data_IF_671602317035
#
_entry.id   IF_671602317035
#
_cell.length_a   1.000
_cell.length_b   1.000
_cell.length_c   1.000
_cell.angle_alpha   90.00
_cell.angle_beta   90.00
_cell.angle_gamma   90.00
#
_symmetry.space_group_name_H-M   'P 1'
#
loop_
_entity.id
_entity.type
_entity.pdbx_description
1 polymer ?
#
# COMPACT_ATOMS: atom_id res chain seq x y z
N UNK A 1 -4.59 -13.08 18.79
CA UNK A 1 -4.97 -11.68 18.27
C UNK A 1 -5.44 -12.04 16.48
N UNK A 2 -6.15 -12.15 15.93
CA UNK A 2 -6.49 -12.39 14.70
C UNK A 2 -6.64 -10.95 13.74
N UNK A 3 -7.60 -10.50 14.18
CA UNK A 3 -8.71 -9.20 14.16
C UNK A 3 -8.33 -8.26 14.83
N UNK A 4 -8.14 -7.13 13.99
CA UNK A 4 -7.90 -5.59 14.34
C UNK A 4 -8.87 -4.37 13.89
N UNK A 5 -9.75 -3.66 14.76
CA UNK A 5 -10.55 -3.18 13.85
C UNK A 5 -10.51 -1.63 14.99
N UNK A 6 -11.38 -0.46 14.63
CA UNK A 6 -11.14 0.81 15.47
C UNK A 6 -12.38 0.47 16.47
N UNK A 7 -12.25 0.68 17.47
CA UNK A 7 -13.34 0.47 18.47
C UNK A 7 -14.13 1.69 18.60
N UNK A 8 -13.88 2.88 17.58
CA UNK A 8 -14.76 3.84 17.53
C UNK A 8 -15.95 3.80 16.57
N UNK A 9 -17.24 4.10 16.46
CA UNK A 9 -17.94 3.79 15.67
C UNK A 9 -17.32 5.04 14.24
N UNK A 10 -18.34 4.84 13.23
CA UNK A 10 -17.82 5.53 12.20
C UNK A 10 -18.40 6.77 12.49
N UNK A 11 -17.69 7.90 11.96
CA UNK A 11 -18.67 9.38 12.53
C UNK A 11 -20.02 9.99 11.68
N UNK A 12 -20.89 10.09 12.77
CA UNK A 12 -22.39 10.63 12.42
C UNK A 12 -22.40 11.33 10.55
N UNK A 13 -21.78 12.03 10.34
CA UNK A 13 -21.76 12.95 8.90
C UNK A 13 -21.36 11.98 8.04
N UNK A 14 -20.71 11.08 8.18
CA UNK A 14 -20.23 9.63 7.15
C UNK A 14 -21.53 8.83 7.22
N UNK A 15 -21.81 8.82 8.11
CA UNK A 15 -23.36 7.38 8.50
C UNK A 15 -24.32 8.42 7.43
N UNK A 16 -24.56 9.65 7.75
CA UNK A 16 -25.43 10.17 7.38
C UNK A 16 -25.45 10.60 5.85
N UNK A 17 -24.26 10.72 5.23
CA UNK A 17 -23.93 10.77 3.75
C UNK A 17 -24.16 9.77 3.21
N UNK A 18 -23.60 8.21 3.46
CA UNK A 18 -24.17 7.19 3.01
C UNK A 18 -25.45 6.44 3.19
N UNK A 19 -26.49 6.84 3.75
CA UNK A 19 -27.84 7.06 3.98
C UNK A 19 -28.55 8.54 2.81
N UNK A 20 -27.89 9.11 2.90
CA UNK A 20 -28.55 10.34 1.61
C UNK A 20 -28.11 9.76 0.11
N UNK A 21 -26.94 9.07 0.54
CA UNK A 21 -26.79 8.52 -0.88
C UNK A 21 -28.14 7.21 -1.46
N UNK A 22 -27.78 6.75 -0.53
CA UNK A 22 -29.00 5.30 -0.88
C UNK A 22 -30.70 5.80 -1.42
N UNK A 23 -30.95 6.99 -0.47
CA UNK A 23 -32.20 8.07 -0.60
C UNK A 23 -32.27 8.50 -1.80
N UNK A 24 -31.00 9.42 -2.10
CA UNK A 24 -31.22 9.90 -3.76
C UNK A 24 -30.92 8.29 -4.92
N UNK A 25 -30.82 7.38 -4.33
CA UNK A 25 -31.28 6.90 -5.83
C UNK A 25 -29.34 5.74 -5.62
N UNK A 26 -28.20 6.58 -5.44
CA UNK A 26 -27.13 6.30 -5.84
C UNK A 26 -26.53 4.88 -5.62
N UNK A 27 -27.03 3.67 -6.32
CA UNK A 27 -27.38 2.57 -6.08
C UNK A 27 -27.16 1.54 -7.51
N UNK A 28 -26.87 2.31 -8.32
CA UNK A 28 -26.41 1.83 -10.05
C UNK A 28 -25.47 1.55 -9.89
N UNK A 29 -25.19 1.48 -11.10
CA UNK A 29 -23.60 1.13 -11.84
C UNK A 29 -23.05 2.39 -11.99
N UNK A 30 -21.61 2.27 -11.45
CA UNK A 30 -20.82 3.38 -11.60
C UNK A 30 -19.62 2.99 -12.30
N UNK A 31 -18.59 3.50 -13.18
CA UNK A 31 -17.33 3.37 -13.48
C UNK A 31 -16.70 2.59 -12.56
N UNK A 32 -15.75 1.59 -13.22
CA UNK A 32 -15.35 0.45 -13.00
C UNK A 32 -14.09 0.88 -11.63
N UNK A 33 -13.17 1.84 -12.50
CA UNK A 33 -12.17 2.74 -11.84
C UNK A 33 -13.26 3.69 -10.36
N UNK A 34 -14.28 3.98 -9.67
CA UNK A 34 -15.36 4.78 -9.27
C UNK A 34 -15.48 5.98 -9.72
N UNK A 35 -16.11 6.76 -8.88
CA UNK A 35 -17.35 8.11 -9.88
C UNK A 35 -15.74 8.86 -9.69
N UNK A 36 -16.59 10.03 -10.57
CA UNK A 36 -15.85 11.14 -11.00
C UNK A 36 -15.48 11.64 -9.67
N UNK A 37 -16.32 12.24 -8.79
CA UNK A 37 -16.56 13.42 -7.62
C UNK A 37 -15.26 12.43 -6.08
N UNK A 38 -15.50 10.95 -6.19
CA UNK A 38 -14.87 10.05 -5.39
C UNK A 38 -13.22 10.58 -5.80
N UNK A 39 -12.83 10.66 -7.37
CA UNK A 39 -11.71 10.33 -7.92
C UNK A 39 -11.25 11.98 -7.55
N UNK A 40 -11.72 12.92 -7.92
CA UNK A 40 -11.15 13.84 -7.38
C UNK A 40 -11.06 14.46 -6.11
N UNK A 41 -11.74 13.67 -5.07
CA UNK A 41 -11.50 13.81 -3.26
C UNK A 41 -10.20 13.36 -3.15
N UNK A 42 -10.06 11.92 -4.11
CA UNK A 42 -8.35 11.48 -3.88
C UNK A 42 -7.43 12.36 -3.91
N UNK A 43 -7.50 13.13 -5.68
CA UNK A 43 -6.57 13.96 -5.77
C UNK A 43 -6.85 15.03 -4.86
N UNK A 44 -7.46 15.83 -4.65
CA UNK A 44 -7.22 16.82 -3.62
C UNK A 44 -6.54 16.24 -2.08
N UNK A 45 -6.74 15.17 -1.74
CA UNK A 45 -6.17 14.79 -0.82
C UNK A 45 -4.80 14.66 -0.70
N UNK A 46 -4.22 14.17 -2.00
CA UNK A 46 -2.66 13.44 -2.25
C UNK A 46 -2.19 14.94 -2.20
N UNK A 47 -2.94 15.71 -3.06
CA UNK A 47 -2.60 17.33 -3.09
C UNK A 47 -2.06 17.75 -2.28
N UNK A 48 -2.74 18.10 -1.12
CA UNK A 48 -2.92 18.80 0.11
C UNK A 48 -2.32 18.25 1.02
N UNK A 49 -2.47 16.77 1.35
CA UNK A 49 -1.77 16.19 2.53
C UNK A 49 -0.36 15.89 2.45
N UNK A 50 0.02 15.19 0.73
CA UNK A 50 0.94 14.26 0.74
C UNK A 50 1.78 15.52 -0.58
N UNK A 51 1.57 16.36 -0.87
CA UNK A 51 2.14 16.69 -1.90
C UNK A 51 2.29 16.67 -3.46
N UNK A 52 1.64 14.99 -3.53
CA UNK A 52 1.91 14.76 -4.86
C UNK A 52 0.23 14.84 -5.81
N UNK A 53 0.65 15.19 -7.15
CA UNK A 53 -0.27 15.31 -8.07
C UNK A 53 -0.19 14.36 -8.93
N UNK A 54 -2.03 13.87 -8.75
CA UNK A 54 -2.33 12.83 -9.76
C UNK A 54 -3.22 13.29 -10.75
N UNK A 55 -3.47 12.59 -12.05
CA UNK A 55 -4.61 12.57 -12.64
C UNK A 55 -5.47 11.37 -12.63
N UNK A 56 -6.86 12.11 -13.04
CA UNK A 56 -7.71 11.06 -12.94
C UNK A 56 -7.94 9.92 -13.49
N UNK A 57 -6.91 9.52 -14.20
CA UNK A 57 -6.40 8.00 -15.07
C UNK A 57 -5.33 7.20 -14.11
N UNK A 58 -5.15 7.99 -13.58
CA UNK A 58 -4.48 7.40 -12.17
C UNK A 58 -5.00 7.09 -10.87
N UNK A 59 -6.26 7.12 -10.95
CA UNK A 59 -6.76 6.62 -9.24
C UNK A 59 -7.66 5.13 -9.98
N UNK A 60 -7.83 4.05 -9.50
CA UNK A 60 -8.39 3.27 -8.93
C UNK A 60 -9.41 3.09 -7.58
N UNK A 61 -10.56 3.09 -7.44
CA UNK A 61 -10.88 3.12 -6.20
C UNK A 61 -11.97 1.23 -6.97
N UNK A 62 -11.42 0.94 -5.39
CA UNK A 62 -11.33 -0.43 -5.21
C UNK A 62 -12.40 -0.94 -3.47
N UNK A 63 -13.33 -2.27 -3.70
CA UNK A 63 -13.67 -2.23 -2.24
C UNK A 63 -12.53 -2.35 -1.30
N UNK A 64 -12.31 -2.13 -0.18
CA UNK A 64 -10.89 -2.18 0.40
C UNK A 64 -9.86 -2.09 -0.47
N UNK A 65 -8.14 -1.88 0.41
CA UNK A 65 -6.94 -1.88 0.18
C UNK A 65 -6.63 -3.37 -0.40
N UNK A 66 -7.15 -4.35 0.43
CA UNK A 66 -7.04 -5.77 0.14
C UNK A 66 -7.40 -5.78 -1.24
N UNK A 67 -8.69 -5.95 -1.75
CA UNK A 67 -8.88 -5.65 -3.46
C UNK A 67 -7.75 -5.00 -4.23
N UNK A 68 -7.33 -3.56 -3.70
CA UNK A 68 -6.60 -2.75 -4.66
C UNK A 68 -5.37 -3.52 -4.83
N UNK A 69 -4.43 -4.29 -3.83
CA UNK A 69 -3.45 -5.08 -3.93
C UNK A 69 -3.55 -6.09 -4.72
N UNK A 70 -4.68 -7.07 -5.16
CA UNK A 70 -5.37 -7.83 -5.50
C UNK A 70 -5.43 -7.85 -6.86
N UNK A 71 -5.82 -6.38 -7.03
CA UNK A 71 -5.59 -6.57 -8.58
C UNK A 71 -4.22 -5.85 -9.21
N UNK A 72 -4.01 -4.82 -8.36
CA UNK A 72 -2.26 -4.84 -8.45
C UNK A 72 -1.43 -6.08 -8.69
N UNK A 73 -1.69 -6.71 -7.88
CA UNK A 73 -0.75 -8.28 -8.20
C UNK A 73 -1.44 -8.67 -9.17
N UNK A 74 -2.64 -8.81 -9.60
CA UNK A 74 -3.27 -9.99 -11.22
C UNK A 74 -2.19 -8.63 -12.20
N UNK A 75 -2.18 -7.82 -11.96
CA UNK A 75 -1.85 -7.25 -13.71
C UNK A 75 -0.42 -7.05 -13.49
N UNK A 76 0.38 -7.01 -12.46
CA UNK A 76 2.27 -6.73 -12.42
C UNK A 76 2.71 -8.07 -12.24
N UNK A 77 2.05 -9.10 -12.02
CA UNK A 77 2.60 -10.67 -11.80
C UNK A 77 2.41 -11.67 -12.35
N UNK A 78 3.37 -11.95 -13.14
CA UNK A 78 3.40 -13.39 -13.67
C UNK A 78 3.93 -14.54 -13.36
N UNK A 79 3.95 -15.53 -13.54
CA UNK A 79 4.66 -17.12 -13.07
C UNK A 79 5.99 -16.70 -13.26
N UNK A 80 6.59 -17.19 -11.90
CA UNK A 80 8.02 -17.18 -11.32
C UNK A 80 8.35 -15.44 -11.26
N UNK A 81 7.56 -14.68 -11.20
CA UNK A 81 8.02 -13.63 -10.76
C UNK A 81 8.83 -13.49 -9.67
N UNK A 82 9.19 -12.49 -8.72
CA UNK A 82 9.44 -12.29 -7.76
C UNK A 82 9.52 -11.52 -6.57
N UNK A 83 8.51 -11.54 -5.96
CA UNK A 83 8.07 -10.36 -5.10
C UNK A 83 8.25 -10.07 -3.48
N UNK A 84 9.35 -8.71 -3.19
CA UNK A 84 10.44 -8.87 -1.91
C UNK A 84 9.48 -8.37 -1.20
N UNK A 85 9.14 -8.97 0.17
CA UNK A 85 8.55 -8.13 1.09
C UNK A 85 9.00 -8.45 2.39
N UNK A 86 9.70 -7.49 3.00
CA UNK A 86 9.98 -7.11 4.57
C UNK A 86 8.98 -8.07 5.91
N UNK A 87 9.58 -8.56 6.35
CA UNK A 87 9.14 -9.14 7.43
C UNK A 87 9.14 -8.36 9.23
N UNK A 88 8.22 -8.31 9.64
CA UNK A 88 6.84 -9.14 9.64
C UNK A 88 5.78 -8.34 8.61
N UNK A 89 4.93 -9.03 8.40
CA UNK A 89 4.19 -8.26 6.87
C UNK A 89 2.64 -8.52 7.64
N UNK A 90 1.67 -8.12 6.99
CA UNK A 90 0.36 -8.75 7.40
C UNK A 90 0.08 -9.77 6.19
N UNK A 91 -0.47 -10.80 6.43
CA UNK A 91 -0.57 -11.92 6.23
C UNK A 91 -1.01 -12.49 5.17
N UNK A 92 -1.98 -11.27 4.71
CA UNK A 92 -2.36 -11.47 3.39
C UNK A 92 -1.68 -11.45 1.47
N UNK A 93 -0.26 -10.80 2.11
CA UNK A 93 0.59 -10.19 1.02
C UNK A 93 1.33 -11.73 0.33
N UNK A 94 1.83 -12.74 1.19
CA UNK A 94 2.47 -13.82 0.66
C UNK A 94 1.26 -14.40 -0.06
N UNK A 95 0.33 -14.74 0.06
CA UNK A 95 -1.03 -15.80 -0.65
C UNK A 95 -0.92 -15.34 -1.34
N UNK A 96 -1.65 -13.24 -1.38
CA UNK A 96 -1.87 -12.76 -2.68
C UNK A 96 -1.34 -13.09 -4.10
N UNK A 97 0.42 -12.98 -3.56
CA UNK A 97 1.62 -12.78 -4.73
C UNK A 97 1.60 -14.53 -5.00
N UNK A 98 1.50 -15.59 -4.04
CA UNK A 98 1.49 -16.78 -4.60
C UNK A 98 0.08 -17.19 -5.15
N UNK A 99 -0.91 -16.66 -4.79
CA UNK A 99 -1.99 -16.75 -5.66
C UNK A 99 -2.10 -16.30 -7.61
N UNK A 100 -1.24 -14.79 -7.40
CA UNK A 100 -0.77 -13.86 -9.13
C UNK A 100 -0.01 -15.24 -9.81
N UNK A 101 0.76 -16.26 -9.43
CA UNK A 101 1.65 -17.08 -9.77
C UNK A 101 3.29 -16.06 -9.53
N UNK A 102 3.15 -15.72 -8.57
CA UNK A 102 4.32 -15.12 -8.49
C UNK A 102 5.21 -15.81 -7.15
N UNK A 103 6.32 -15.44 -7.00
CA UNK A 103 7.11 -16.09 -5.43
C UNK A 103 7.49 -14.96 -4.94
N UNK A 104 6.54 -15.16 -3.31
CA UNK A 104 7.38 -13.90 -2.60
C UNK A 104 9.05 -14.27 -1.87
N UNK A 105 9.37 -13.39 -2.06
CA UNK A 105 10.52 -13.04 -1.88
C UNK A 105 11.20 -12.69 -0.19
N UNK A 106 11.71 -13.23 0.87
CA UNK A 106 10.91 -12.50 1.88
C UNK A 106 12.47 -11.77 2.80
N UNK A 107 12.27 -10.32 2.83
CA UNK A 107 13.07 -9.45 3.34
C UNK A 107 13.18 -9.44 4.71
N UNK A 108 14.17 -10.45 5.50
CA UNK A 108 14.27 -10.47 7.05
C UNK A 108 14.37 -9.44 7.74
N UNK A 109 13.72 -8.71 8.61
CA UNK A 109 14.02 -7.85 9.72
C UNK A 109 13.76 -8.62 11.05
N UNK A 110 14.84 -7.80 11.99
CA UNK A 110 14.72 -8.22 13.40
C UNK A 110 14.37 -7.15 14.72
N UNK A 111 13.66 -7.63 15.22
CA UNK A 111 13.12 -7.02 16.47
C UNK A 111 14.81 -6.20 17.53
N UNK A 112 15.84 -6.71 17.36
CA UNK A 112 17.27 -6.24 17.58
C UNK A 112 17.70 -5.09 16.83
N UNK A 113 17.19 -4.90 15.56
CA UNK A 113 17.11 -3.88 14.55
C UNK A 113 16.22 -2.94 14.46
N UNK A 114 15.23 -2.97 15.27
CA UNK A 114 13.89 -2.01 15.45
C UNK A 114 13.26 -2.17 14.00
N UNK A 115 13.41 -3.33 13.26
CA UNK A 115 12.24 -4.25 12.66
C UNK A 115 13.09 -2.85 10.95
N UNK A 116 14.26 -2.30 10.84
CA UNK A 116 14.80 -1.59 10.06
C UNK A 116 15.33 -2.64 8.80
N UNK A 117 14.92 -2.10 7.46
CA UNK A 117 15.41 -2.73 6.52
C UNK A 117 16.68 -2.29 6.06
N UNK A 118 17.66 -3.52 6.12
CA UNK A 118 19.26 -3.28 5.64
C UNK A 118 19.31 -3.59 4.10
N UNK A 119 19.83 -2.31 3.89
CA UNK A 119 20.25 -2.22 2.31
C UNK A 119 21.09 -3.35 1.73
N UNK A 120 22.16 -3.96 2.49
CA UNK A 120 22.56 -5.31 2.32
C UNK A 120 21.67 -6.05 2.14
N UNK A 121 20.81 -6.34 2.89
CA UNK A 121 19.72 -7.91 2.72
C UNK A 121 18.91 -7.58 1.95
N UNK A 122 18.82 -6.05 1.30
CA UNK A 122 17.36 -5.37 0.32
C UNK A 122 18.23 -6.35 -0.88
N UNK A 123 19.42 -5.68 -1.00
CA UNK A 123 20.30 -5.73 -2.37
C UNK A 123 20.48 -7.55 -3.00
N UNK A 124 20.88 -8.50 -0.91
CA UNK A 124 20.55 -9.83 -1.54
C UNK A 124 19.55 -10.20 -2.23
N UNK A 125 18.43 -9.80 -1.63
CA UNK A 125 17.17 -10.24 -1.88
C UNK A 125 16.41 -10.35 -3.26
N UNK A 126 17.32 -9.09 -4.21
CA UNK A 126 16.98 -8.63 -5.42
C UNK A 126 17.78 -9.45 -6.29
N UNK A 127 16.75 -9.64 -7.13
CA UNK A 127 17.22 -10.67 -8.62
C UNK A 127 16.69 -10.46 -9.99
N UNK A 128 17.10 -10.82 -11.12
CA UNK A 128 16.85 -10.52 -12.20
C UNK A 128 14.86 -10.98 -12.56
N UNK A 129 14.61 -11.81 -11.53
CA UNK A 129 13.30 -11.77 -11.37
C UNK A 129 12.92 -11.27 -10.82
N UNK A 130 13.14 -10.59 -9.93
CA UNK A 130 12.51 -8.96 -9.13
C UNK A 130 11.33 -8.42 -9.49
N UNK A 131 10.29 -8.37 -9.46
CA UNK A 131 9.22 -7.51 -9.98
C UNK A 131 8.69 -6.38 -9.57
N UNK A 132 8.42 -6.62 -8.06
CA UNK A 132 8.11 -5.59 -7.24
C UNK A 132 8.92 -6.00 -5.75
N UNK A 133 8.57 -4.83 -5.56
CA UNK A 133 8.68 -4.62 -3.30
C UNK A 133 7.48 -3.93 -2.76
N UNK A 134 6.75 -4.53 -1.89
CA UNK A 134 5.90 -4.38 -0.95
C UNK A 134 6.42 -3.59 0.22
N UNK A 135 6.17 -2.60 0.10
CA UNK A 135 6.23 -1.63 1.98
C UNK A 135 4.77 -1.34 2.35
N UNK A 136 4.83 -1.68 3.64
CA UNK A 136 3.96 -1.07 4.35
C UNK A 136 4.45 -0.18 5.69
N UNK A 137 3.76 1.27 5.47
CA UNK A 137 4.40 1.76 6.47
C UNK A 137 3.69 2.85 7.10
N UNK A 138 3.11 2.85 8.16
CA UNK A 138 3.05 2.43 9.17
C UNK A 138 2.98 0.60 9.13
N UNK A 139 3.89 -0.13 9.56
CA UNK A 139 3.40 -1.97 9.39
C UNK A 139 2.48 -2.72 9.97
N UNK A 140 2.16 -3.57 9.37
CA UNK A 140 0.72 -4.34 10.32
C UNK A 140 1.87 -5.38 10.40
N UNK A 141 2.05 -5.74 11.23
CA UNK A 141 2.09 -5.81 12.97
C UNK A 141 2.82 -5.37 13.43
N UNK A 142 4.10 -4.81 13.08
CA UNK A 142 4.97 -4.10 14.05
C UNK A 142 5.05 -2.95 14.72
N UNK A 143 4.16 -1.91 14.19
CA UNK A 143 4.30 -0.83 14.25
C UNK A 143 5.27 -0.16 13.32
N UNK A 144 6.54 -0.77 13.29
CA UNK A 144 6.93 0.21 12.67
C UNK A 144 6.73 0.99 11.48
N UNK A 145 7.14 2.12 11.33
CA UNK A 145 7.63 3.40 10.52
C UNK A 145 8.49 3.70 9.47
N UNK A 146 8.64 3.68 8.36
CA UNK A 146 10.07 3.55 7.92
C UNK A 146 10.72 5.34 8.03
N UNK A 147 11.27 6.06 7.83
CA UNK A 147 12.09 7.25 7.99
C UNK A 147 12.20 7.79 6.61
N UNK A 148 12.71 8.76 6.31
CA UNK A 148 12.72 9.42 5.27
C UNK A 148 14.02 8.92 4.43
N UNK A 149 15.30 8.94 5.43
CA UNK A 149 16.62 8.10 5.38
C UNK A 149 16.46 6.86 4.69
N UNK A 150 15.33 6.12 5.23
CA UNK A 150 15.53 4.26 5.32
C UNK A 150 15.00 4.22 3.79
N UNK A 151 13.91 5.35 3.43
CA UNK A 151 13.05 4.96 2.32
C UNK A 151 13.82 5.85 1.40
N UNK A 152 14.58 6.94 1.21
CA UNK A 152 15.75 7.41 0.61
C UNK A 152 16.86 6.14 -0.15
N UNK A 153 17.31 5.35 1.08
CA UNK A 153 18.00 4.31 1.19
C UNK A 153 17.66 3.33 0.53
N UNK A 154 16.43 3.00 0.51
CA UNK A 154 15.54 1.90 -0.34
C UNK A 154 15.56 2.58 -1.59
N UNK A 155 15.15 3.44 -2.09
CA UNK A 155 15.00 4.22 -3.19
C UNK A 155 16.45 4.18 -4.00
N UNK A 156 17.56 4.79 -3.70
CA UNK A 156 18.58 4.63 -4.17
C UNK A 156 19.13 3.46 -4.81
N UNK A 157 18.78 2.20 -4.13
CA UNK A 157 19.13 0.53 -4.50
C UNK A 157 18.22 0.25 -5.59
N UNK A 158 16.79 1.11 -5.52
CA UNK A 158 16.06 0.33 -6.64
C UNK A 158 16.37 1.28 -7.86
N UNK A 159 16.10 2.30 -7.86
CA UNK A 159 16.12 3.64 -8.89
C UNK A 159 17.03 3.30 -10.36
N UNK A 160 17.78 2.26 -10.44
CA UNK A 160 19.17 1.85 -11.29
C UNK A 160 18.16 0.61 -11.89
N UNK A 161 17.09 0.21 -11.43
CA UNK A 161 16.48 -1.11 -11.68
C UNK A 161 14.98 -0.67 -12.23
N UNK A 162 15.24 -0.06 -13.45
CA UNK A 162 13.41 0.11 -14.16
C UNK A 162 12.36 -0.86 -13.94
N UNK A 163 12.81 -2.05 -13.72
CA UNK A 163 11.97 -2.96 -13.74
C UNK A 163 11.14 -3.38 -12.60
N UNK A 164 11.65 -2.63 -11.75
CA UNK A 164 11.36 -3.05 -10.50
C UNK A 164 10.38 -1.89 -9.81
N UNK A 165 8.91 -2.01 -9.82
CA UNK A 165 8.15 -1.73 -9.30
C UNK A 165 7.99 -1.82 -7.66
N UNK A 166 8.13 -0.42 -6.83
CA UNK A 166 7.61 -0.24 -5.30
C UNK A 166 5.98 -0.36 -5.36
N UNK A 167 5.47 -0.57 -4.17
CA UNK A 167 3.84 -0.91 -3.94
C UNK A 167 4.20 -0.44 -2.53
N UNK A 168 3.61 0.86 -2.39
CA UNK A 168 3.74 1.34 -0.71
C UNK A 168 1.98 1.27 -0.20
N UNK A 169 1.73 0.87 0.94
CA UNK A 169 0.43 0.74 1.49
C UNK A 169 0.28 1.13 2.79
N UNK A 170 0.09 2.55 2.45
CA UNK A 170 -0.29 3.41 3.50
C UNK A 170 -1.40 3.73 4.42
N UNK A 171 -2.40 2.45 4.56
CA UNK A 171 -3.39 2.46 5.30
C UNK A 171 -3.23 3.11 6.22
N UNK A 172 -2.44 2.99 7.14
CA UNK A 172 -2.34 3.65 8.69
C UNK A 172 -1.11 4.97 8.64
N UNK A 173 -1.41 5.83 7.22
CA UNK A 173 -0.56 6.78 7.48
C UNK A 173 -1.00 7.91 8.31
N UNK A 174 -2.01 7.94 8.69
CA UNK A 174 -2.53 8.68 9.81
C UNK A 174 -2.61 8.34 11.63
N UNK A 175 -2.03 7.10 11.41
CA UNK A 175 -1.92 6.48 12.86
C UNK A 175 -0.51 6.42 13.41
N UNK A 176 0.24 7.66 13.28
CA UNK A 176 1.45 7.38 14.02
C UNK A 176 1.71 8.66 14.51
N UNK A 177 2.76 8.38 15.59
CA UNK A 177 3.07 9.64 16.83
C UNK A 177 4.36 10.58 15.99
N UNK A 178 4.79 10.52 14.66
CA UNK A 178 5.70 11.29 14.26
C UNK A 178 5.53 11.85 12.80
N UNK A 179 5.85 13.09 12.85
CA UNK A 179 5.28 13.71 11.39
C UNK A 179 5.88 13.30 10.04
N UNK A 180 4.55 12.70 9.07
CA UNK A 180 4.92 12.44 7.92
C UNK A 180 5.83 11.43 7.36
N UNK A 181 5.05 10.80 6.72
CA UNK A 181 5.32 9.45 5.92
C UNK A 181 5.82 9.62 4.19
N UNK A 182 5.34 10.54 3.64
CA UNK A 182 4.81 10.53 2.46
C UNK A 182 5.99 11.40 1.79
N UNK A 183 6.95 12.11 2.39
CA UNK A 183 7.55 13.36 1.23
C UNK A 183 8.79 12.50 0.99
N UNK A 184 8.75 11.78 0.25
CA UNK A 184 9.92 10.83 -0.67
C UNK A 184 10.14 11.85 -2.03
#
# INVERSE_FOLDING_TARGET
LTVGEPDFDTPQYIKDAAKKAIDSGATKYTSVDGTPELKEAIINKFKKENELSFESNEIIVSAGCKQSIFNMLQILIDDGDEVVIPQPYWVSYSDMVVYAGGKPTMLKTTYENNFNISISQLKECLSDKTKLLMINSPNNPSGKYFDSETLSNISNVLLPNENIYISSDDIYEHIHWHLSLIHI
#
